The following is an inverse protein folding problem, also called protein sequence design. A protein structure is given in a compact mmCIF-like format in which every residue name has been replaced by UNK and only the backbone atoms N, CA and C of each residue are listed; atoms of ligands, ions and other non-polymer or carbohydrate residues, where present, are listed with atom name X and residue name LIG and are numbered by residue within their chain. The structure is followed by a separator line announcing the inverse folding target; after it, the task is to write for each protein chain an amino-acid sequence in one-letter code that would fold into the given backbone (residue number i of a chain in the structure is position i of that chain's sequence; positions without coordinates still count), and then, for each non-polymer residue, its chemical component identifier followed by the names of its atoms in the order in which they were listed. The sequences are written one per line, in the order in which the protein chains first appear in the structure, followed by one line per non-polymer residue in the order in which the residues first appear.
data_IF_580039695342
#
_entry.id   IF_580039695342
#
_cell.length_a   1.000
_cell.length_b   1.000
_cell.length_c   1.000
_cell.angle_alpha   90.00
_cell.angle_beta   90.00
_cell.angle_gamma   90.00
#
_symmetry.space_group_name_H-M   'P 1'
#
loop_
_entity.id
_entity.type
_entity.pdbx_description
1 polymer ?
#
# COMPACT_ATOMS: atom_id res chain seq x y z
N UNK A 1 8.81 26.17 -26.17
CA UNK A 1 7.91 25.36 -26.91
C UNK A 1 6.83 25.96 -25.65
N UNK A 2 5.43 26.52 -26.14
CA UNK A 2 4.47 27.01 -24.62
C UNK A 2 4.53 26.21 -24.23
N UNK A 3 3.63 26.65 -22.48
CA UNK A 3 3.24 26.09 -21.78
C UNK A 3 1.50 25.70 -21.58
N UNK A 4 0.92 24.86 -21.91
CA UNK A 4 -0.89 25.01 -21.70
C UNK A 4 -1.16 25.44 -20.34
N UNK A 5 -2.72 25.73 -20.20
CA UNK A 5 -2.78 26.29 -19.59
C UNK A 5 -3.15 25.61 -18.49
N UNK A 6 -3.18 24.20 -18.09
CA UNK A 6 -2.99 23.61 -16.57
C UNK A 6 -1.07 23.86 -16.54
N UNK A 7 -0.23 23.62 -16.82
CA UNK A 7 1.04 23.60 -16.88
C UNK A 7 1.27 25.05 -16.52
N UNK A 8 0.59 26.00 -17.06
CA UNK A 8 0.43 27.21 -16.02
C UNK A 8 0.23 27.84 -14.82
N UNK A 9 -1.14 27.08 -14.85
CA UNK A 9 -1.33 26.93 -13.51
C UNK A 9 -0.86 26.19 -12.23
N UNK A 10 0.33 25.08 -12.41
CA UNK A 10 1.25 24.43 -11.51
C UNK A 10 1.99 25.28 -11.72
N UNK A 11 2.62 26.01 -12.46
CA UNK A 11 3.80 27.19 -12.48
C UNK A 11 3.23 27.92 -11.39
N UNK A 12 2.10 28.55 -11.30
CA UNK A 12 1.70 29.71 -10.18
C UNK A 12 1.62 29.07 -9.26
N UNK A 13 0.80 27.67 -9.07
CA UNK A 13 0.74 27.23 -7.86
C UNK A 13 2.18 27.01 -7.28
N UNK A 14 3.14 26.16 -7.44
CA UNK A 14 4.25 26.19 -7.27
C UNK A 14 5.02 27.73 -6.77
N UNK A 15 5.03 27.79 -7.14
CA UNK A 15 5.05 30.04 -6.94
C UNK A 15 4.54 30.49 -5.67
N UNK A 16 3.67 29.97 -5.56
CA UNK A 16 2.34 30.82 -4.39
C UNK A 16 3.08 30.52 -3.04
N UNK A 17 2.40 31.68 -2.07
CA UNK A 17 3.32 31.00 -0.56
C UNK A 17 2.47 29.89 0.13
N UNK A 18 1.45 29.74 -0.40
CA UNK A 18 0.76 28.46 0.10
C UNK A 18 1.34 27.01 -0.38
N UNK A 19 2.06 27.12 -1.49
CA UNK A 19 2.70 25.64 -1.96
C UNK A 19 4.47 26.21 -1.43
N UNK A 20 4.61 27.23 -1.35
CA UNK A 20 6.10 27.74 -1.14
C UNK A 20 6.71 27.03 -1.85
N UNK A 21 7.09 26.37 -3.19
CA UNK A 21 7.75 25.34 -3.99
C UNK A 21 8.45 25.87 -4.82
N UNK A 22 8.85 27.17 -4.97
CA UNK A 22 9.36 27.92 -6.04
C UNK A 22 10.48 27.48 -6.43
N UNK A 23 10.96 26.81 -5.51
CA UNK A 23 12.63 26.79 -5.64
C UNK A 23 12.62 25.35 -6.89
N UNK A 24 11.59 24.84 -6.85
CA UNK A 24 11.41 23.83 -8.06
C UNK A 24 11.86 24.07 -9.97
N UNK A 25 11.66 25.49 -9.44
CA UNK A 25 12.14 25.98 -10.80
C UNK A 25 12.37 27.34 -11.02
N UNK A 26 13.93 27.13 -11.65
CA UNK A 26 14.92 27.47 -11.44
C UNK A 26 14.67 28.63 -12.58
N UNK A 27 15.75 30.09 -12.59
CA UNK A 27 15.06 30.73 -13.61
C UNK A 27 15.76 30.62 -15.18
N UNK A 28 16.72 29.66 -15.18
CA UNK A 28 17.60 29.10 -16.20
C UNK A 28 16.64 27.75 -17.16
N UNK A 29 15.76 27.11 -16.27
CA UNK A 29 14.97 26.53 -16.86
C UNK A 29 14.77 25.74 -18.26
N UNK A 30 14.77 25.14 -18.95
CA UNK A 30 14.19 24.41 -20.75
C UNK A 30 13.08 24.12 -20.16
N UNK A 31 12.00 24.92 -21.27
CA UNK A 31 10.40 24.46 -21.15
C UNK A 31 10.41 22.95 -21.02
N UNK A 32 11.38 22.13 -21.88
CA UNK A 32 11.16 20.70 -21.75
C UNK A 32 11.00 19.96 -20.13
N UNK A 33 12.10 20.40 -19.49
CA UNK A 33 12.54 19.95 -18.37
C UNK A 33 11.32 20.72 -17.35
N UNK A 34 10.95 21.91 -17.18
CA UNK A 34 9.93 22.27 -16.67
C UNK A 34 8.39 21.35 -16.85
N UNK A 35 8.61 20.49 -17.89
CA UNK A 35 7.14 20.09 -18.25
C UNK A 35 7.16 18.73 -18.01
N UNK A 36 8.22 17.90 -17.33
CA UNK A 36 9.12 16.48 -16.97
C UNK A 36 8.52 16.88 -14.99
N UNK A 37 9.10 18.00 -14.92
CA UNK A 37 8.64 18.17 -13.42
C UNK A 37 7.10 18.04 -13.15
N UNK A 38 6.42 19.09 -13.89
CA UNK A 38 5.17 19.14 -13.61
C UNK A 38 3.91 18.16 -13.96
N UNK A 39 4.91 16.52 -14.83
CA UNK A 39 4.02 15.87 -14.50
C UNK A 39 4.33 15.09 -13.23
N UNK A 40 5.40 15.26 -12.74
CA UNK A 40 5.59 14.12 -11.53
C UNK A 40 5.00 15.20 -10.34
N UNK A 41 4.71 16.08 -10.36
CA UNK A 41 3.72 17.47 -9.07
C UNK A 41 2.66 17.18 -9.77
N UNK A 42 1.68 16.53 -11.13
CA UNK A 42 0.39 16.24 -11.42
C UNK A 42 0.39 15.03 -10.76
N UNK A 43 0.85 14.31 -10.81
CA UNK A 43 1.48 13.22 -10.11
C UNK A 43 1.07 13.03 -8.36
N UNK A 44 1.79 13.72 -7.92
CA UNK A 44 2.01 13.54 -7.10
C UNK A 44 0.65 14.49 -6.14
N UNK A 45 0.04 15.21 -6.76
CA UNK A 45 -1.27 15.72 -6.49
C UNK A 45 -2.54 14.71 -7.07
N UNK A 46 -2.31 13.76 -7.66
CA UNK A 46 -3.47 13.16 -7.95
C UNK A 46 -3.29 11.75 -7.06
N UNK A 47 -2.27 11.51 -6.38
CA UNK A 47 -2.20 9.95 -5.42
C UNK A 47 -2.14 10.44 -4.56
N UNK A 48 -2.01 11.59 -3.49
CA UNK A 48 -2.36 11.84 -2.45
C UNK A 48 -3.73 12.21 -2.21
N UNK A 49 -4.12 11.70 -1.05
CA UNK A 49 -5.72 12.25 -0.77
C UNK A 49 -5.67 13.78 0.00
N UNK A 50 -6.26 14.64 -0.90
CA UNK A 50 -6.13 16.02 -0.83
C UNK A 50 -5.24 16.84 -1.40
N UNK A 51 -4.53 16.18 -2.45
CA UNK A 51 -3.73 16.70 -2.79
C UNK A 51 -2.51 17.09 -2.39
N UNK A 52 -1.54 17.46 -3.24
CA UNK A 52 -0.11 17.75 -3.23
C UNK A 52 -0.06 18.98 -1.89
N UNK A 53 -1.54 19.57 -2.19
CA UNK A 53 -0.91 20.98 -1.21
C UNK A 53 -1.11 20.46 0.30
N UNK A 54 -2.13 19.33 -0.04
CA UNK A 54 -2.74 18.33 1.77
C UNK A 54 -1.50 18.09 1.79
N UNK A 55 -0.25 16.96 1.24
CA UNK A 55 0.65 16.81 1.39
C UNK A 55 1.67 17.47 2.35
N UNK A 56 2.19 18.92 1.56
CA UNK A 56 3.19 19.99 2.14
C UNK A 56 2.03 20.38 3.35
N UNK A 57 0.79 20.36 3.52
CA UNK A 57 0.10 21.39 4.88
C UNK A 57 0.57 20.26 5.89
N UNK A 58 0.32 18.84 5.45
CA UNK A 58 0.29 17.62 6.42
C UNK A 58 1.73 17.61 6.91
N UNK A 59 3.01 17.15 6.08
CA UNK A 59 4.21 17.70 6.17
C UNK A 59 4.59 18.85 6.90
N UNK A 60 4.39 19.68 6.63
CA UNK A 60 4.72 21.50 7.68
C UNK A 60 4.19 20.89 9.12
N UNK A 61 2.72 21.01 9.56
CA UNK A 61 2.72 20.44 10.96
C UNK A 61 3.33 19.50 10.92
N UNK A 62 3.59 18.11 11.10
CA UNK A 62 4.16 16.85 11.61
C UNK A 62 5.93 17.71 11.68
N UNK A 63 6.15 18.22 11.05
CA UNK A 63 7.92 19.17 11.21
C UNK A 63 7.99 19.70 12.04
N UNK A 64 7.05 20.88 12.49
CA UNK A 64 6.54 21.75 13.30
C UNK A 64 6.22 21.00 14.88
N UNK A 65 5.29 19.93 14.37
CA UNK A 65 4.45 19.30 15.81
C UNK A 65 6.36 18.41 16.74
N UNK A 66 7.31 17.87 15.69
CA UNK A 66 8.10 17.05 16.11
C UNK A 66 8.78 17.61 16.66
N UNK A 67 9.56 19.42 16.18
CA UNK A 67 10.48 20.14 16.62
C UNK A 67 10.21 20.73 17.89
N UNK A 68 8.77 21.00 18.10
CA UNK A 68 8.04 21.23 19.41
C UNK A 68 8.10 20.00 20.32
N UNK A 69 8.17 18.78 20.08
CA UNK A 69 8.87 17.64 20.66
C UNK A 69 7.17 17.31 21.36
N UNK A 70 5.76 17.56 20.21
CA UNK A 70 4.32 17.50 20.61
C UNK A 70 4.44 15.47 20.58
N UNK A 71 3.79 14.83 21.34
CA UNK A 71 3.38 13.41 21.88
C UNK A 71 2.17 13.65 21.45
N UNK A 72 1.40 13.04 20.03
CA UNK A 72 -0.02 13.09 19.66
C UNK A 72 -0.43 11.84 21.19
N UNK A 73 0.09 11.20 21.48
CA UNK A 73 -0.46 10.27 22.87
C UNK A 73 -0.05 10.46 23.88
N UNK A 74 0.26 12.02 24.91
CA UNK A 74 -0.09 12.63 25.28
C UNK A 74 -0.93 12.07 26.39
N UNK A 75 -0.62 11.70 27.87
CA UNK A 75 -2.38 11.51 28.77
C UNK A 75 -2.59 10.15 27.95
N UNK A 76 -2.43 9.06 27.31
CA UNK A 76 -2.70 7.81 26.49
C UNK A 76 -1.70 7.01 27.31
N UNK A 77 -2.03 5.83 27.74
CA UNK A 77 -1.61 4.93 28.76
C UNK A 77 -1.31 3.24 27.44
N UNK A 78 -1.00 2.92 27.49
CA UNK A 78 -0.75 1.65 26.07
C UNK A 78 -1.08 0.75 27.30
N UNK A 79 -1.90 -0.15 26.84
CA UNK A 79 -2.38 -1.26 27.53
C UNK A 79 -2.32 -1.98 26.27
N UNK A 80 -2.02 -3.59 27.01
CA UNK A 80 -2.07 -4.65 25.87
C UNK A 80 -3.20 -5.00 25.99
N UNK A 81 -4.33 -5.20 25.36
CA UNK A 81 -5.20 -5.57 25.23
C UNK A 81 -5.72 -7.20 25.82
N UNK A 82 -6.55 -7.48 26.94
CA UNK A 82 -6.28 -9.06 26.91
C UNK A 82 -7.40 -9.89 25.67
N UNK A 83 -6.04 -10.80 25.42
CA UNK A 83 -6.39 -11.44 24.47
C UNK A 83 -5.78 -13.17 24.75
N UNK A 84 -6.89 -14.28 24.49
CA UNK A 84 -6.89 -14.98 24.58
C UNK A 84 -5.80 -16.20 23.54
N UNK A 85 -4.89 -16.59 23.66
CA UNK A 85 -4.15 -17.50 23.08
C UNK A 85 -4.19 -19.09 23.66
N UNK A 86 -5.09 -19.76 23.06
CA UNK A 86 -5.44 -21.02 23.77
C UNK A 86 -4.40 -22.13 23.25
N UNK A 87 -3.86 -23.20 23.72
CA UNK A 87 -2.92 -24.35 23.42
C UNK A 87 -3.58 -25.01 22.01
N UNK A 88 -2.83 -25.48 21.27
CA UNK A 88 -3.25 -26.22 19.98
C UNK A 88 -3.60 -27.33 20.62
N UNK A 89 -4.78 -27.32 20.17
CA UNK A 89 -5.22 -29.11 20.25
C UNK A 89 -6.11 -29.15 21.87
N UNK A 90 -6.62 -28.13 22.59
CA UNK A 90 -6.76 -27.50 23.58
C UNK A 90 -8.50 -27.72 22.82
N UNK A 91 -9.47 -28.13 23.93
CA UNK A 91 -11.22 -27.82 23.86
C UNK A 91 -10.84 -26.44 23.62
N UNK A 92 -10.47 -25.56 23.84
CA UNK A 92 -10.64 -23.78 24.11
C UNK A 92 -10.21 -23.83 22.45
N UNK A 93 -8.77 -23.86 21.92
CA UNK A 93 -8.26 -24.09 21.06
C UNK A 93 -9.84 -24.30 19.82
N UNK A 94 -10.13 -25.15 20.08
CA UNK A 94 -11.09 -26.13 19.20
C UNK A 94 -12.31 -25.53 19.05
N UNK A 95 -13.09 -25.27 19.86
CA UNK A 95 -14.13 -24.31 19.93
C UNK A 95 -13.77 -22.67 19.52
N UNK A 96 -12.26 -22.33 19.70
CA UNK A 96 -12.10 -20.88 18.73
C UNK A 96 -12.32 -21.25 17.12
N UNK A 97 -11.66 -22.30 17.00
CA UNK A 97 -11.37 -22.87 15.54
C UNK A 97 -12.54 -23.24 14.86
N UNK A 98 -13.38 -23.65 15.53
CA UNK A 98 -15.07 -23.62 14.98
C UNK A 98 -15.72 -22.55 15.01
N UNK A 99 -15.37 -21.48 15.84
CA UNK A 99 -16.24 -20.42 15.41
C UNK A 99 -15.94 -19.80 14.09
N UNK A 100 -14.38 -19.47 13.63
CA UNK A 100 -13.88 -18.51 12.92
C UNK A 100 -13.98 -19.66 11.86
N UNK A 101 -14.34 -21.25 11.48
CA UNK A 101 -14.57 -21.61 10.56
C UNK A 101 -15.72 -21.71 10.16
N UNK A 102 -17.06 -20.92 10.89
CA UNK A 102 -18.86 -20.62 10.75
C UNK A 102 -18.45 -19.20 9.71
N UNK A 103 -17.48 -18.39 10.19
CA UNK A 103 -17.76 -16.68 9.73
C UNK A 103 -16.33 -16.69 8.72
N UNK A 104 -15.19 -17.56 8.42
CA UNK A 104 -14.71 -17.91 7.15
C UNK A 104 -15.49 -17.36 5.86
N UNK A 105 -16.68 -17.70 5.45
CA UNK A 105 -17.07 -17.57 4.30
C UNK A 105 -17.68 -15.82 3.96
N UNK A 106 -17.53 -15.11 5.03
CA UNK A 106 -17.21 -13.75 5.30
C UNK A 106 -16.06 -13.15 5.23
N UNK A 107 -15.08 -13.75 5.35
CA UNK A 107 -13.57 -12.98 5.12
C UNK A 107 -12.93 -12.59 3.77
N UNK A 108 -12.76 -11.33 3.64
CA UNK A 108 -11.65 -10.69 3.05
C UNK A 108 -10.38 -10.81 3.08
N UNK A 109 -9.54 -11.22 2.77
CA UNK A 109 -7.46 -10.84 2.77
C UNK A 109 -6.79 -9.76 1.87
N UNK A 110 -5.91 -9.53 2.96
CA UNK A 110 -5.01 -8.41 2.49
C UNK A 110 -3.42 -8.46 2.90
N UNK A 111 -2.85 -8.78 1.47
CA UNK A 111 -1.50 -9.12 1.82
C UNK A 111 -1.01 -7.91 1.36
N UNK A 112 -0.06 -7.26 2.69
CA UNK A 112 1.18 -6.41 2.14
C UNK A 112 2.68 -6.38 1.36
N UNK A 113 2.53 -6.20 0.04
CA UNK A 113 3.90 -7.25 -0.60
C UNK A 113 4.68 -5.97 -0.80
N UNK A 114 5.37 -4.85 -0.49
CA UNK A 114 5.73 -3.53 -1.19
C UNK A 114 7.16 -3.63 -1.21
N UNK A 115 7.66 -4.94 -0.61
CA UNK A 115 9.19 -4.93 -0.02
C UNK A 115 10.30 -5.89 -0.98
N UNK A 116 11.16 -5.32 -0.58
CA UNK A 116 12.17 -6.28 -1.99
C UNK A 116 13.08 -6.85 -0.72
N UNK A 117 13.54 -8.48 -1.04
CA UNK A 117 14.38 -9.36 0.02
C UNK A 117 15.57 -8.80 -0.17
N UNK A 118 16.06 -7.52 -0.34
CA UNK A 118 17.46 -6.99 0.01
C UNK A 118 18.64 -7.30 0.66
N UNK A 119 17.86 -6.83 1.99
CA UNK A 119 18.36 -7.08 3.32
C UNK A 119 18.37 -8.33 3.37
N UNK A 120 17.72 -9.27 2.96
CA UNK A 120 18.31 -10.77 3.05
C UNK A 120 19.15 -11.23 2.18
N UNK A 121 19.47 -10.90 1.59
CA UNK A 121 20.34 -11.14 0.38
C UNK A 121 19.86 -11.68 -0.90
N UNK A 122 18.05 -11.67 -0.99
CA UNK A 122 17.72 -12.15 -2.02
C UNK A 122 16.99 -10.82 -3.31
N UNK A 123 17.75 -10.91 -4.02
CA UNK A 123 17.10 -9.70 -5.32
C UNK A 123 16.52 -10.11 -5.74
N UNK A 124 14.85 -10.13 -5.15
CA UNK A 124 13.74 -10.05 -6.13
C UNK A 124 12.47 -10.10 -4.76
N UNK A 125 11.35 -10.24 -5.09
CA UNK A 125 10.26 -9.70 -3.93
C UNK A 125 10.15 -11.07 -3.24
N UNK A 126 9.96 -10.62 -2.36
CA UNK A 126 9.65 -11.35 -0.97
C UNK A 126 8.38 -12.33 -1.17
N UNK A 127 7.50 -11.81 -1.72
CA UNK A 127 6.23 -13.29 -1.49
C UNK A 127 7.22 -14.24 -2.70
N UNK A 128 8.15 -14.17 -3.59
CA UNK A 128 8.81 -15.28 -4.21
C UNK A 128 9.66 -16.24 -3.40
N UNK A 129 10.05 -15.57 -2.19
CA UNK A 129 10.59 -16.53 -1.69
C UNK A 129 10.05 -18.12 -0.79
N UNK A 130 10.91 -19.17 -1.13
CA UNK A 130 10.40 -20.19 -0.34
C UNK A 130 10.08 -20.50 0.86
N UNK A 131 8.70 -20.58 0.90
CA UNK A 131 8.33 -20.72 2.66
C UNK A 131 8.90 -22.12 3.09
N UNK A 132 9.43 -22.82 2.41
CA UNK A 132 10.92 -23.69 2.87
C UNK A 132 11.08 -24.53 1.73
N UNK A 133 12.01 -25.31 2.01
CA UNK A 133 13.29 -25.23 1.04
C UNK A 133 12.97 -26.85 0.37
N UNK A 134 12.20 -27.72 0.83
CA UNK A 134 11.67 -28.97 0.42
C UNK A 134 10.75 -29.45 -0.62
N UNK A 135 9.73 -28.28 -0.77
CA UNK A 135 9.06 -28.72 -2.19
C UNK A 135 9.25 -27.08 -2.86
N UNK A 136 9.81 -26.17 -2.04
CA UNK A 136 10.18 -25.03 -3.11
C UNK A 136 8.93 -23.93 -3.04
N UNK A 137 8.06 -24.33 -2.55
CA UNK A 137 6.76 -23.69 -2.26
C UNK A 137 7.07 -22.39 -2.00
N UNK A 138 6.39 -20.91 -2.79
CA UNK A 138 6.19 -19.69 -2.47
C UNK A 138 5.62 -19.42 -1.69
N UNK A 139 5.85 -18.03 -0.63
CA UNK A 139 5.31 -17.20 -0.06
C UNK A 139 3.76 -17.28 -0.72
N UNK A 140 3.94 -16.39 -1.84
CA UNK A 140 2.49 -16.58 -2.46
C UNK A 140 1.67 -17.45 -3.10
N UNK A 141 2.48 -18.25 -3.27
CA UNK A 141 1.56 -20.17 -3.46
C UNK A 141 1.03 -20.37 -2.32
N UNK A 142 1.78 -20.29 -1.11
CA UNK A 142 1.29 -20.89 0.24
C UNK A 142 0.20 -19.72 0.50
N UNK A 143 0.59 -18.55 0.72
CA UNK A 143 -0.90 -17.54 1.37
C UNK A 143 -2.41 -17.98 0.19
N UNK A 144 -2.15 -18.09 -1.27
CA UNK A 144 -3.19 -18.38 -2.49
C UNK A 144 -3.87 -19.97 -1.83
N UNK A 145 -3.14 -20.95 -1.49
CA UNK A 145 -3.49 -22.52 -1.54
C UNK A 145 -4.60 -22.47 0.06
N UNK A 146 -4.01 -21.37 1.44
CA UNK A 146 -4.58 -21.10 2.48
C UNK A 146 -5.53 -20.63 1.98
N UNK A 147 -6.35 -19.46 1.29
CA UNK A 147 -7.23 -18.90 1.21
C UNK A 147 -8.12 -19.90 0.29
N UNK A 148 -7.40 -20.49 -0.76
CA UNK A 148 -8.39 -22.20 -1.58
C UNK A 148 -9.11 -22.99 -0.57
N UNK A 149 -8.30 -23.33 0.13
CA UNK A 149 -8.68 -24.35 1.19
C UNK A 149 -10.11 -23.94 2.63
N UNK A 150 -9.39 -22.71 2.98
CA UNK A 150 -10.76 -21.85 3.86
C UNK A 150 -11.92 -21.75 2.34
N UNK A 151 -11.72 -21.45 1.42
CA UNK A 151 -13.33 -21.12 0.55
C UNK A 151 -13.71 -22.85 0.30
N UNK A 152 -12.96 -23.78 0.05
CA UNK A 152 -12.95 -24.83 0.08
C UNK A 152 -14.16 -25.55 1.23
N UNK A 153 -13.93 -24.99 2.60
CA UNK A 153 -14.43 -25.26 3.56
C UNK A 153 -15.78 -24.82 4.11
N UNK A 154 -15.82 -23.01 3.44
CA UNK A 154 -16.68 -22.45 3.64
C UNK A 154 -17.64 -22.64 2.57
N UNK A 155 -17.32 -22.95 1.36
CA UNK A 155 -18.38 -23.34 0.35
C UNK A 155 -19.61 -24.90 0.79
N UNK A 156 -18.15 -25.96 1.25
CA UNK A 156 -18.73 -27.65 1.55
C UNK A 156 -19.37 -27.00 2.68
N UNK A 157 -19.38 -25.78 3.39
CA UNK A 157 -20.83 -25.55 4.78
C UNK A 157 -22.09 -25.23 4.11
N UNK A 158 -21.50 -24.02 3.88
CA UNK A 158 -22.62 -23.23 3.31
C UNK A 158 -23.31 -23.88 2.19
N UNK A 159 -23.05 -24.76 1.23
CA UNK A 159 -23.75 -25.84 0.30
C UNK A 159 -23.66 -25.26 -0.61
N UNK A 160 -23.07 -23.82 -0.97
CA UNK A 160 -23.14 -23.60 -2.37
C UNK A 160 -21.31 -22.86 -2.54
N UNK A 161 -21.45 -22.75 -3.72
CA UNK A 161 -19.85 -21.77 -3.94
C UNK A 161 -19.36 -20.43 -3.21
N UNK A 162 -18.54 -20.15 -2.46
CA UNK A 162 -17.93 -18.93 -1.95
C UNK A 162 -16.72 -18.90 -2.48
N UNK A 163 -16.50 -17.36 -2.80
CA UNK A 163 -15.28 -16.85 -3.06
C UNK A 163 -14.19 -15.84 -1.98
N UNK A 164 -13.45 -16.13 -2.17
CA UNK A 164 -12.73 -15.59 -0.84
C UNK A 164 -11.85 -14.92 -1.34
N UNK A 165 -11.97 -12.83 -1.46
CA UNK A 165 -11.36 -12.21 -2.50
C UNK A 165 -9.56 -12.32 -1.63
N UNK A 166 -8.89 -11.54 -2.35
CA UNK A 166 -7.64 -11.35 -1.96
C UNK A 166 -7.39 -10.04 -2.85
N UNK A 167 -6.78 -8.94 -1.96
CA UNK A 167 -5.96 -7.72 -2.30
C UNK A 167 -4.52 -7.92 -1.82
N UNK A 168 -3.83 -7.32 -2.27
CA UNK A 168 -2.76 -7.66 -2.60
C UNK A 168 -1.90 -6.23 -3.18
N UNK A 169 -1.37 -5.46 -1.85
CA UNK A 169 -0.58 -3.86 -1.76
C UNK A 169 0.92 -3.91 -2.67
N UNK A 170 1.25 -3.65 -3.70
CA UNK A 170 2.64 -3.83 -4.21
C UNK A 170 3.01 -2.53 -4.39
N UNK A 171 4.84 -2.39 -4.35
CA UNK A 171 5.41 -0.88 -4.89
C UNK A 171 5.63 -1.07 -6.34
N UNK A 172 6.12 0.04 -6.83
CA UNK A 172 6.66 0.17 -8.25
C UNK A 172 8.12 -0.46 -8.38
N UNK A 173 8.72 -0.77 -7.39
CA UNK A 173 9.45 -1.61 -6.74
C UNK A 173 9.06 -3.30 -7.31
N UNK A 174 8.26 -3.80 -6.88
CA UNK A 174 7.23 -5.23 -6.68
C UNK A 174 6.32 -5.64 -7.44
N UNK A 175 5.76 -4.72 -8.34
CA UNK A 175 4.58 -4.95 -9.10
C UNK A 175 4.75 -5.73 -10.21
N UNK A 176 5.44 -5.71 -11.09
CA UNK A 176 6.05 -6.39 -12.18
C UNK A 176 6.12 -7.84 -12.11
N UNK A 177 7.49 -8.38 -10.80
CA UNK A 177 7.70 -9.20 -10.35
C UNK A 177 6.11 -10.03 -9.62
N UNK A 178 5.36 -9.41 -9.21
CA UNK A 178 4.26 -10.00 -8.24
C UNK A 178 3.38 -10.45 -9.47
N UNK A 179 2.77 -9.27 -10.35
CA UNK A 179 1.80 -9.77 -11.43
C UNK A 179 2.78 -11.42 -12.32
N UNK A 180 3.77 -11.05 -12.54
CA UNK A 180 4.69 -12.49 -13.46
C UNK A 180 4.51 -13.63 -12.72
N UNK A 181 4.67 -13.58 -11.28
CA UNK A 181 4.53 -14.66 -10.36
C UNK A 181 3.13 -15.07 -10.52
N UNK A 182 2.77 -14.15 -10.49
CA UNK A 182 0.86 -14.85 -10.44
C UNK A 182 0.42 -15.53 -11.75
N UNK A 183 0.75 -14.82 -12.86
CA UNK A 183 0.86 -14.87 -14.48
C UNK A 183 1.14 -16.35 -14.61
N UNK A 184 2.35 -16.54 -14.42
CA UNK A 184 3.15 -17.58 -14.60
C UNK A 184 2.53 -19.11 -14.31
N UNK A 185 1.83 -18.81 -12.76
CA UNK A 185 1.72 -19.76 -12.13
C UNK A 185 0.19 -19.63 -12.31
N UNK A 186 -0.69 -19.52 -13.20
CA UNK A 186 -1.99 -19.09 -13.43
C UNK A 186 -3.19 -19.00 -12.15
N UNK A 187 -2.16 -17.78 -11.02
CA UNK A 187 -2.68 -17.21 -9.64
C UNK A 187 -2.57 -18.47 -8.52
N UNK A 188 -2.09 -20.07 -9.21
CA UNK A 188 -1.86 -20.73 -8.09
C UNK A 188 -3.15 -21.58 -7.84
N UNK A 189 -4.11 -21.25 -8.78
CA UNK A 189 -5.58 -21.43 -9.07
C UNK A 189 -6.63 -20.68 -8.82
N UNK A 190 -6.29 -19.62 -8.10
CA UNK A 190 -7.49 -18.65 -7.67
C UNK A 190 -7.97 -17.95 -8.73
N UNK A 191 -9.10 -18.01 -8.72
CA UNK A 191 -9.76 -17.02 -9.99
C UNK A 191 -9.33 -15.50 -10.44
N UNK A 192 -8.70 -15.32 -11.47
CA UNK A 192 -8.77 -13.89 -11.53
C UNK A 192 -9.25 -12.50 -11.12
N UNK A 193 -10.90 -13.15 -10.64
CA UNK A 193 -11.79 -12.17 -10.55
C UNK A 193 -11.65 -11.89 -8.75
N UNK A 194 -10.99 -12.61 -7.99
CA UNK A 194 -10.73 -12.70 -6.65
C UNK A 194 -9.31 -11.94 -6.12
N UNK A 195 -8.97 -11.56 -7.15
CA UNK A 195 -7.11 -10.67 -6.96
C UNK A 195 -7.24 -9.45 -7.17
N UNK A 196 -7.11 -8.62 -6.72
CA UNK A 196 -6.93 -7.20 -6.51
C UNK A 196 -5.40 -6.67 -6.20
N UNK A 197 -4.71 -6.10 -7.40
CA UNK A 197 -3.12 -5.73 -7.26
C UNK A 197 -3.45 -4.32 -6.67
N UNK A 198 -3.37 -3.83 -5.46
CA UNK A 198 -2.96 -2.50 -5.65
C UNK A 198 -1.53 -1.98 -5.68
N UNK A 199 -1.51 -1.02 -6.17
CA UNK A 199 -0.15 -0.06 -6.32
C UNK A 199 0.01 0.65 -5.59
N UNK A 200 0.78 0.62 -4.49
CA UNK A 200 1.21 1.59 -3.67
C UNK A 200 2.51 2.79 -4.54
N UNK A 201 1.53 3.69 -4.94
CA UNK A 201 2.37 5.23 -5.44
C UNK A 201 3.73 5.71 -4.17
N UNK A 202 4.80 6.31 -4.76
CA UNK A 202 5.67 6.91 -3.49
C UNK A 202 5.50 8.46 -3.68
N UNK A 203 5.34 9.32 -2.40
CA UNK A 203 5.56 10.09 -2.51
C UNK A 203 6.26 11.17 -2.24
N UNK A 204 6.14 12.51 -2.83
CA UNK A 204 8.07 13.25 -2.26
C UNK A 204 8.76 13.77 -1.34
N UNK A 205 9.71 13.35 -1.05
CA UNK A 205 10.58 13.38 -0.31
C UNK A 205 10.88 15.17 0.13
N UNK A 206 11.15 15.42 1.48
CA UNK A 206 11.05 16.71 1.97
C UNK A 206 13.01 17.14 1.75
N UNK A 207 13.24 18.22 1.39
CA UNK A 207 14.55 19.30 1.46
C UNK A 207 14.74 19.23 2.81
N UNK A 208 13.66 19.84 3.86
CA UNK A 208 13.96 21.11 4.61
C UNK A 208 12.75 20.61 5.82
N UNK A 209 12.88 21.48 6.26
CA UNK A 209 12.13 21.45 8.12
C UNK A 209 10.54 22.73 7.54
N UNK A 210 10.85 23.52 6.35
CA UNK A 210 9.71 23.79 5.75
C UNK A 210 8.95 23.07 4.22
N UNK A 211 9.17 21.79 4.52
CA UNK A 211 8.41 20.88 3.44
C UNK A 211 8.67 21.70 2.05
N UNK A 212 10.04 21.84 1.61
CA UNK A 212 10.57 22.16 0.60
C UNK A 212 10.57 20.37 -0.43
N UNK A 213 9.83 20.38 -1.23
CA UNK A 213 10.05 19.09 -2.13
C UNK A 213 11.48 18.96 -2.55
N UNK A 214 12.24 17.72 -1.90
CA UNK A 214 13.49 17.52 -2.44
C UNK A 214 13.46 17.28 -4.21
N UNK A 215 14.38 18.00 -4.60
CA UNK A 215 14.56 17.06 -5.76
C UNK A 215 15.89 16.02 -6.70
N UNK A 216 16.05 15.15 -7.53
CA UNK A 216 17.41 14.41 -7.85
C UNK A 216 18.81 14.73 -7.62
N UNK A 217 19.30 14.20 -7.30
CA UNK A 217 20.81 14.66 -7.24
C UNK A 217 21.33 15.19 -8.51
N UNK A 218 21.58 14.28 -9.74
CA UNK A 218 21.60 14.11 -10.71
C UNK A 218 20.62 14.31 -11.89
N UNK A 219 19.73 15.25 -11.75
CA UNK A 219 18.21 15.91 -12.42
C UNK A 219 17.59 16.69 -11.78
N UNK A 220 18.17 18.15 -11.39
CA UNK A 220 17.06 18.93 -10.92
C UNK A 220 15.70 19.33 -11.11
N UNK A 221 15.13 18.72 -12.16
CA UNK A 221 14.15 18.77 -13.16
C UNK A 221 13.15 17.30 -12.39
N UNK A 222 13.63 16.51 -11.67
CA UNK A 222 12.65 15.07 -10.84
C UNK A 222 12.79 15.54 -9.60
N UNK A 223 11.68 15.26 -8.97
CA UNK A 223 11.50 15.55 -7.29
C UNK A 223 11.71 13.58 -7.14
N UNK A 224 12.22 13.88 -5.74
CA UNK A 224 12.63 12.66 -5.24
C UNK A 224 11.48 11.93 -4.40
N UNK A 225 11.35 10.86 -4.74
CA UNK A 225 10.08 10.13 -3.84
C UNK A 225 10.17 8.92 -3.01
N UNK A 226 9.60 8.52 -2.26
CA UNK A 226 10.28 7.69 -0.86
C UNK A 226 8.37 6.89 -0.74
N UNK A 227 8.66 5.45 -1.21
CA UNK A 227 7.81 4.96 0.45
C UNK A 227 7.13 5.26 1.24
N UNK A 228 5.74 5.91 1.26
CA UNK A 228 4.91 5.86 1.82
C UNK A 228 4.45 5.59 3.43
N UNK A 229 5.31 4.53 3.16
CA UNK A 229 5.00 3.21 3.99
C UNK A 229 3.75 2.31 4.23
N UNK A 230 3.66 1.28 4.41
CA UNK A 230 2.58 0.51 4.51
C UNK A 230 1.49 1.15 4.78
N UNK A 231 0.83 2.01 5.37
CA UNK A 231 -0.82 2.64 6.06
C UNK A 231 -0.84 2.98 4.67
N UNK A 232 -0.40 2.98 3.55
CA UNK A 232 -1.10 3.11 2.58
C UNK A 232 -2.22 2.14 2.04
N UNK A 233 -2.16 0.86 2.66
CA UNK A 233 -3.11 -0.15 1.86
C UNK A 233 -4.29 0.51 2.40
N UNK A 234 -4.90 0.98 3.58
CA UNK A 234 -6.26 1.74 4.05
C UNK A 234 -6.66 2.34 2.89
N UNK A 235 -5.65 3.25 2.44
CA UNK A 235 -6.11 4.47 1.38
C UNK A 235 -6.34 3.29 0.09
N UNK A 236 -5.66 2.99 -0.13
CA UNK A 236 -5.85 2.22 -1.51
C UNK A 236 -6.98 1.04 -1.53
N UNK A 237 -7.14 0.66 -0.51
CA UNK A 237 -8.37 -0.09 -0.20
C UNK A 237 -9.63 0.72 -0.58
N UNK A 238 -9.57 2.09 -0.22
CA UNK A 238 -11.22 3.04 -0.34
C UNK A 238 -11.00 3.50 -1.72
N UNK A 239 -9.64 3.75 -2.56
CA UNK A 239 -9.58 3.89 -3.97
C UNK A 239 -10.13 3.11 -4.82
N UNK A 240 -10.43 1.89 -4.54
CA UNK A 240 -10.27 0.38 -5.06
C UNK A 240 -11.91 0.47 -4.94
N UNK A 241 -12.36 0.47 -3.88
CA UNK A 241 -13.98 0.68 -3.64
C UNK A 241 -13.89 -1.09 -3.30
N UNK A 242 -12.82 -1.21 -2.43
CA UNK A 242 -12.85 -2.83 -1.82
C UNK A 242 -14.15 -2.82 -0.96
N UNK A 243 -13.50 -1.80 0.14
CA UNK A 243 -14.58 -1.93 1.49
C UNK A 243 -16.26 -2.11 0.83
N UNK A 244 -16.61 -0.97 0.46
CA UNK A 244 -17.71 -1.11 -0.14
C UNK A 244 -18.07 -2.66 -1.23
N UNK A 245 -17.42 -2.62 -1.93
CA UNK A 245 -17.67 -3.96 -2.62
C UNK A 245 -18.04 -5.59 -1.91
N UNK A 246 -16.81 -5.81 -1.06
CA UNK A 246 -16.71 -6.63 0.09
C UNK A 246 -17.67 -6.60 1.18
N UNK A 247 -18.67 -5.46 1.88
CA UNK A 247 -19.34 -4.90 2.21
C UNK A 247 -20.64 -5.95 1.98
N UNK A 248 -21.27 -5.50 0.32
CA UNK A 248 -22.30 -5.58 -0.48
C UNK A 248 -22.13 -7.08 -0.99
N UNK A 249 -20.75 -8.08 -0.96
CA UNK A 249 -20.73 -9.30 -1.30
C UNK A 249 -20.44 -10.10 0.18
N UNK A 250 -20.88 -9.50 0.96
CA UNK A 250 -21.31 -10.18 2.66
C UNK A 250 -19.58 -10.33 3.52
N UNK A 251 -18.80 -9.69 2.94
CA UNK A 251 -18.08 -9.69 4.28
C UNK A 251 -17.82 -9.17 5.49
N UNK A 252 -17.98 -9.60 6.51
CA UNK A 252 -17.70 -9.47 7.87
C UNK A 252 -16.13 -8.31 8.55
N UNK A 253 -15.61 -9.20 8.06
CA UNK A 253 -14.30 -9.45 8.46
C UNK A 253 -12.71 -9.36 7.46
N UNK A 254 -11.87 -8.85 7.80
CA UNK A 254 -10.74 -8.48 7.09
C UNK A 254 -9.46 -8.79 7.33
N UNK A 255 -8.85 -9.24 7.17
CA UNK A 255 -7.49 -10.01 7.60
C UNK A 255 -6.09 -9.83 7.11
N UNK A 256 -4.96 -8.54 7.30
CA UNK A 256 -4.31 -8.03 6.98
C UNK A 256 -2.97 -8.84 7.34
N UNK A 257 -1.89 -9.51 6.60
CA UNK A 257 -0.83 -9.95 7.07
C UNK A 257 0.48 -9.37 5.90
N UNK A 258 1.68 -9.93 6.13
CA UNK A 258 2.68 -9.64 5.93
C UNK A 258 3.39 -10.22 5.40
N UNK A 259 4.74 -10.40 4.54
CA UNK A 259 5.51 -11.28 4.38
C UNK A 259 7.34 -11.10 5.10
#
# INVERSE_FOLDING_TARGET
MAFSAAEQGWIAKLKSAEYGQAHLLPDNAEPKDVKRLLADVTLADKVYPGGLLSYIRNARKLLADSKAGVNPFEGYTPVVPEGESPEVGSPEYAAFEKKGLEELGCTAFVLVAGGLGERLGYPSIKIGLPSETATGTTYCELYVKYILAFQEVASKRLGKPVKLPLAIMVSGDTHDATVKLLQDNNNFGMDADQIVIMLQEKVPALLDNDAKIAVKADDPFRIETKPHGHGDVHTLLCQHGLPEKWEKDGKKWVVFFQV
#
